data_IF_828086045147
#
_entry.id   IF_828086045147
#
_cell.length_a   1.000
_cell.length_b   1.000
_cell.length_c   1.000
_cell.angle_alpha   90.00
_cell.angle_beta   90.00
_cell.angle_gamma   90.00
#
_symmetry.space_group_name_H-M   'P 1'
#
loop_
_entity.id
_entity.type
_entity.pdbx_description
1 polymer ?
#
# COMPACT_ATOMS: atom_id res chain seq x y z
N UNK A 1 19.04 14.05 13.08
CA UNK A 1 18.18 13.30 12.29
C UNK A 1 18.68 11.91 11.29
N UNK A 2 18.32 11.07 12.09
CA UNK A 2 19.01 9.61 11.81
C UNK A 2 19.08 8.88 10.48
N UNK A 3 20.11 9.23 9.95
CA UNK A 3 20.24 8.46 8.28
C UNK A 3 20.30 7.15 8.67
N UNK A 4 19.20 6.57 8.63
CA UNK A 4 18.98 4.87 8.54
C UNK A 4 19.15 4.39 7.24
N UNK A 5 20.08 4.21 6.92
CA UNK A 5 20.43 3.57 5.28
C UNK A 5 18.93 2.94 5.25
N UNK A 6 17.96 3.23 4.45
CA UNK A 6 16.92 2.49 4.42
C UNK A 6 17.16 1.25 3.79
N UNK A 7 17.84 0.29 4.50
CA UNK A 7 17.55 -1.30 3.84
C UNK A 7 16.71 -2.19 4.87
N UNK A 8 15.65 -2.26 4.28
CA UNK A 8 13.88 -2.91 4.65
C UNK A 8 14.25 -4.00 5.94
N UNK A 9 15.15 -4.29 6.26
CA UNK A 9 16.09 -5.77 7.06
C UNK A 9 15.71 -5.24 8.44
N UNK A 10 16.06 -3.56 8.85
CA UNK A 10 15.39 -3.43 9.82
C UNK A 10 14.11 -2.98 10.65
N UNK A 11 13.46 -3.67 11.17
CA UNK A 11 11.29 -4.05 11.55
C UNK A 11 11.70 -2.30 12.23
N UNK A 12 10.41 -1.35 12.02
CA UNK A 12 10.62 0.18 12.68
C UNK A 12 10.38 -0.49 14.16
N UNK A 13 10.90 -0.20 14.84
CA UNK A 13 10.94 -0.42 16.64
C UNK A 13 10.67 1.23 17.04
N UNK A 14 9.86 1.65 17.04
CA UNK A 14 9.13 2.48 17.93
C UNK A 14 7.75 2.56 18.91
N UNK A 15 7.15 2.20 19.63
CA UNK A 15 6.25 1.99 19.91
C UNK A 15 5.56 3.13 20.21
N UNK A 16 5.40 4.33 20.03
CA UNK A 16 4.34 5.07 19.90
C UNK A 16 4.43 5.96 18.26
N UNK A 17 4.94 5.42 17.52
CA UNK A 17 4.51 5.94 15.74
C UNK A 17 3.27 5.60 15.70
N UNK A 18 2.69 7.22 15.16
CA UNK A 18 1.51 7.31 14.61
C UNK A 18 0.87 7.61 13.22
N UNK A 19 2.09 7.79 12.80
CA UNK A 19 2.16 8.41 11.43
C UNK A 19 3.82 7.75 11.01
N UNK A 20 3.42 6.58 9.49
CA UNK A 20 4.39 6.56 8.73
C UNK A 20 4.79 6.89 7.43
N UNK A 21 3.66 8.00 7.16
CA UNK A 21 3.37 9.01 5.76
C UNK A 21 5.01 9.30 5.16
N UNK A 22 5.41 8.63 4.09
CA UNK A 22 6.54 9.12 3.26
C UNK A 22 7.72 8.25 3.70
N UNK A 23 7.55 6.62 4.63
CA UNK A 23 8.77 6.27 5.14
C UNK A 23 9.58 5.93 4.78
N UNK A 24 9.02 4.81 3.59
CA UNK A 24 10.22 4.68 2.51
C UNK A 24 9.97 5.08 0.82
N UNK A 25 8.98 6.76 1.11
CA UNK A 25 9.19 7.14 -0.53
C UNK A 25 10.45 7.39 -1.35
N UNK A 26 10.32 6.64 -2.25
CA UNK A 26 11.38 6.81 -3.11
C UNK A 26 12.15 6.01 -3.19
N UNK A 27 12.20 5.31 -2.59
CA UNK A 27 13.50 4.12 -2.21
C UNK A 27 13.58 3.39 -3.58
N UNK A 28 14.37 3.71 -4.79
CA UNK A 28 14.52 3.09 -6.02
C UNK A 28 15.28 1.73 -6.00
N UNK A 29 15.90 1.76 -4.68
CA UNK A 29 17.23 1.03 -4.22
C UNK A 29 15.97 -0.85 -3.60
N UNK A 30 14.79 -0.39 -3.11
CA UNK A 30 14.19 -1.20 -2.39
C UNK A 30 13.23 -2.29 -3.53
N UNK A 31 13.36 -3.44 -3.57
CA UNK A 31 12.97 -4.51 -4.37
C UNK A 31 12.03 -5.54 -3.65
N UNK A 32 12.64 -5.52 -2.44
CA UNK A 32 11.74 -6.35 -1.24
C UNK A 32 10.99 -5.91 0.18
N UNK A 33 9.86 -6.10 0.43
CA UNK A 33 9.54 -5.49 1.99
C UNK A 33 9.59 -6.97 2.70
N UNK A 34 10.45 -6.85 3.97
CA UNK A 34 10.14 -7.88 4.46
C UNK A 34 9.07 -8.02 5.45
N UNK A 35 8.91 -9.59 5.97
CA UNK A 35 7.90 -9.74 6.91
C UNK A 35 7.76 -9.45 8.43
N UNK A 36 6.33 -8.89 8.59
CA UNK A 36 6.16 -8.13 9.76
C UNK A 36 7.09 -6.72 9.72
N UNK A 37 7.46 -5.98 8.44
CA UNK A 37 8.23 -4.62 9.01
C UNK A 37 7.50 -3.68 9.55
N UNK A 38 5.71 -3.89 10.06
CA UNK A 38 5.00 -3.10 10.79
C UNK A 38 4.10 -3.70 11.99
N UNK A 39 4.81 -4.51 12.01
CA UNK A 39 3.80 -5.53 13.47
C UNK A 39 3.94 -4.85 14.53
N UNK A 40 4.81 -3.78 15.05
CA UNK A 40 5.06 -3.50 16.47
C UNK A 40 4.49 -1.64 16.17
N UNK A 41 4.01 -1.81 15.28
CA UNK A 41 3.37 -0.01 14.94
C UNK A 41 2.24 -0.40 14.76
N UNK A 42 1.41 -0.81 16.15
CA UNK A 42 0.30 -0.87 16.45
C UNK A 42 -0.46 0.62 16.31
N UNK A 43 -0.31 2.01 17.21
CA UNK A 43 -0.68 2.95 16.90
C UNK A 43 -0.77 3.68 15.79
N UNK A 44 -0.20 3.12 14.53
CA UNK A 44 -0.05 3.69 13.73
C UNK A 44 -1.66 3.99 12.75
N UNK A 45 -1.80 5.42 12.12
CA UNK A 45 -2.91 5.80 11.27
C UNK A 45 -2.80 6.34 10.65
N UNK A 46 -1.35 6.58 10.02
CA UNK A 46 -1.37 6.85 8.19
C UNK A 46 -0.03 6.29 7.80
N UNK A 47 -0.66 5.88 6.87
CA UNK A 47 0.55 4.96 5.54
C UNK A 47 0.83 5.73 3.98
N UNK A 48 0.03 6.89 4.37
CA UNK A 48 0.20 8.06 2.66
C UNK A 48 1.78 7.44 2.26
N UNK A 49 1.26 6.95 0.89
CA UNK A 49 3.02 7.25 0.14
C UNK A 49 3.98 6.86 1.14
N UNK A 50 3.91 6.12 1.87
CA UNK A 50 5.12 4.89 2.71
C UNK A 50 5.93 4.37 1.66
N UNK A 51 5.74 3.98 0.57
CA UNK A 51 6.23 3.15 -0.75
C UNK A 51 6.15 4.20 -1.76
N UNK A 52 5.54 4.90 -1.94
CA UNK A 52 5.80 5.86 -3.29
C UNK A 52 7.02 6.13 -3.81
N UNK A 53 6.77 5.86 -5.49
CA UNK A 53 7.89 5.80 -6.48
C UNK A 53 9.37 4.78 -5.80
N UNK A 54 8.53 3.65 -5.07
CA UNK A 54 9.67 2.45 -5.25
C UNK A 54 9.45 1.76 -6.11
N UNK A 55 10.37 2.01 -7.49
CA UNK A 55 10.17 1.65 -9.14
C UNK A 55 10.67 0.03 -8.56
N UNK A 56 11.91 -0.72 -8.32
CA UNK A 56 12.29 -1.67 -8.07
C UNK A 56 11.30 -2.17 -7.38
N UNK A 57 10.59 -2.08 -6.25
CA UNK A 57 9.35 -3.10 -5.67
C UNK A 57 8.78 -4.14 -6.29
N UNK A 58 9.06 -5.23 -6.33
CA UNK A 58 8.02 -6.18 -7.37
C UNK A 58 7.16 -6.89 -6.40
N UNK A 59 7.12 -7.02 -5.13
CA UNK A 59 6.35 -8.00 -4.14
C UNK A 59 5.85 -7.04 -2.68
N UNK A 60 4.61 -7.32 -2.26
CA UNK A 60 4.27 -7.11 -0.89
C UNK A 60 4.05 -7.86 0.00
N UNK A 61 4.63 -8.28 0.85
CA UNK A 61 4.41 -9.61 1.64
C UNK A 61 2.69 -9.85 2.27
N UNK A 62 2.57 -11.21 2.61
CA UNK A 62 1.18 -10.87 3.00
C UNK A 62 0.99 -10.66 4.45
N UNK A 63 0.19 -9.92 4.74
CA UNK A 63 -0.23 -9.24 6.07
C UNK A 63 0.45 -8.16 6.72
N UNK A 64 1.26 -7.39 5.72
CA UNK A 64 2.30 -6.43 6.29
C UNK A 64 1.32 -5.65 7.22
N UNK A 65 0.24 -5.12 6.91
CA UNK A 65 -0.62 -4.29 7.48
C UNK A 65 -1.81 -5.20 8.46
N UNK A 66 -1.43 -5.95 9.22
CA UNK A 66 -2.80 -7.15 9.99
C UNK A 66 -2.34 -6.36 11.19
N UNK A 67 -1.36 -5.89 11.65
CA UNK A 67 -1.15 -5.26 12.92
C UNK A 67 -1.71 -3.54 13.14
N UNK A 68 -1.71 -3.07 11.96
CA UNK A 68 -2.03 -1.45 11.92
C UNK A 68 -3.60 -1.14 12.14
N UNK A 69 -4.42 -1.91 13.43
CA UNK A 69 -5.26 -1.48 12.80
C UNK A 69 -6.32 -0.58 12.53
N UNK A 70 -5.59 0.48 13.80
CA UNK A 70 -6.53 1.74 13.46
C UNK A 70 -5.86 3.10 12.08
N UNK A 71 -4.93 2.69 11.45
CA UNK A 71 -5.02 3.08 9.74
C UNK A 71 -6.52 3.41 9.31
N UNK A 72 -6.15 4.78 9.23
CA UNK A 72 -7.41 5.46 7.96
C UNK A 72 -6.70 6.24 6.75
N UNK A 73 -6.03 6.34 6.65
CA UNK A 73 -5.09 6.72 4.85
C UNK A 73 -3.98 5.96 4.69
N UNK A 74 -4.27 5.11 3.35
CA UNK A 74 -3.09 4.50 2.73
C UNK A 74 -2.96 5.24 1.20
N UNK A 75 -3.83 6.38 1.08
CA UNK A 75 -3.45 7.55 -0.22
C UNK A 75 -1.81 7.30 -1.14
N UNK A 76 -2.24 6.89 -1.80
CA UNK A 76 -0.50 6.48 -2.84
C UNK A 76 0.44 5.91 -1.81
N UNK A 77 -0.06 4.87 -1.24
CA UNK A 77 0.99 3.63 -0.32
C UNK A 77 1.73 3.49 -1.36
N UNK A 78 1.45 2.73 -2.69
CA UNK A 78 2.03 1.88 -3.06
C UNK A 78 2.12 2.43 -4.69
N UNK A 79 2.35 4.01 -4.61
CA UNK A 79 1.86 4.64 -5.86
C UNK A 79 3.02 4.65 -6.79
N UNK A 80 3.03 4.38 -8.04
CA UNK A 80 4.58 4.78 -9.12
C UNK A 80 5.59 3.98 -8.99
N UNK A 81 4.66 2.18 -7.93
CA UNK A 81 5.45 1.11 -8.13
C UNK A 81 5.48 0.15 -8.97
N UNK A 82 6.09 0.82 -9.92
CA UNK A 82 6.16 0.09 -11.75
C UNK A 82 6.55 -1.16 -11.72
N UNK A 83 7.64 -1.72 -11.12
CA UNK A 83 8.05 -3.31 -11.15
C UNK A 83 7.11 -4.19 -9.98
N UNK A 84 5.97 -3.69 -9.27
CA UNK A 84 4.79 -4.81 -8.41
C UNK A 84 3.98 -5.44 -9.58
N UNK A 85 4.08 -6.61 -9.79
CA UNK A 85 3.31 -7.72 -10.02
C UNK A 85 2.42 -7.96 -9.34
N UNK A 86 2.08 -8.22 -8.30
CA UNK A 86 0.65 -8.79 -7.85
C UNK A 86 0.30 -7.96 -6.35
N UNK A 87 -1.12 -7.45 -5.77
CA UNK A 87 -1.09 -7.34 -4.58
C UNK A 87 -1.84 -8.81 -3.83
N UNK A 88 -1.74 -9.23 -2.79
CA UNK A 88 -2.00 -9.42 -1.69
C UNK A 88 -3.73 -9.45 -1.64
N UNK A 89 -4.51 -10.27 -2.14
CA UNK A 89 -6.15 -10.26 -1.94
C UNK A 89 -6.52 -9.66 -0.68
N UNK A 90 -6.06 -10.23 0.66
CA UNK A 90 -6.19 -10.09 1.81
C UNK A 90 -5.43 -9.15 2.39
N UNK A 91 -4.39 -8.30 2.00
CA UNK A 91 -3.69 -6.89 2.43
C UNK A 91 -4.12 -5.88 3.51
N UNK A 92 -4.96 -5.82 2.97
CA UNK A 92 -5.90 -4.63 4.10
C UNK A 92 -7.26 -5.34 4.81
N UNK A 93 -7.47 -6.74 5.05
CA UNK A 93 -8.52 -6.71 5.57
C UNK A 93 -8.71 -6.70 7.39
N UNK A 94 -7.89 -6.06 7.36
CA UNK A 94 -7.72 -6.05 9.17
C UNK A 94 -7.58 -4.66 9.60
N UNK A 95 -7.75 -3.94 7.91
CA UNK A 95 -7.60 -2.33 8.49
C UNK A 95 -8.87 -1.78 7.75
N UNK A 96 -9.74 -1.91 8.86
CA UNK A 96 -11.05 -1.72 8.69
C UNK A 96 -11.97 -0.41 8.11
N UNK A 97 -11.11 0.46 9.34
CA UNK A 97 -11.64 2.09 9.36
C UNK A 97 -10.86 3.16 8.77
N UNK A 98 -10.08 2.14 7.25
CA UNK A 98 -9.69 2.92 6.62
C UNK A 98 -10.61 4.37 5.57
N UNK A 99 -10.49 5.06 5.32
CA UNK A 99 -11.23 6.44 4.65
C UNK A 99 -11.29 6.73 3.26
N UNK A 100 -9.42 6.12 2.95
CA UNK A 100 -8.93 6.36 1.57
C UNK A 100 -7.63 5.64 1.28
N UNK A 101 -7.70 5.17 -0.05
CA UNK A 101 -6.85 4.32 -1.04
C UNK A 101 -6.97 4.90 -1.87
N UNK A 102 -7.00 6.38 -1.97
CA UNK A 102 -6.88 7.55 -3.43
C UNK A 102 -5.36 7.01 -3.62
N UNK A 103 -5.46 6.63 -5.21
CA UNK A 103 -4.40 6.52 -5.68
C UNK A 103 -3.32 5.10 -4.85
N UNK A 104 -3.43 4.47 -4.32
CA UNK A 104 -2.85 3.39 -3.73
C UNK A 104 -1.88 2.83 -4.44
N UNK A 105 -2.58 2.42 -5.24
CA UNK A 105 -1.51 1.24 -6.61
C UNK A 105 -1.73 1.96 -7.83
N UNK A 106 -1.89 3.63 -8.10
CA UNK A 106 -1.78 4.03 -9.33
C UNK A 106 0.03 4.10 -9.90
N UNK A 107 -0.45 3.89 -11.20
CA UNK A 107 0.74 3.48 -12.18
C UNK A 107 1.28 1.74 -11.69
N UNK A 108 0.58 0.90 -10.96
CA UNK A 108 0.87 -0.05 -11.15
C UNK A 108 0.86 -0.72 -12.33
N UNK A 109 1.12 -0.71 -13.98
CA UNK A 109 0.72 -1.43 -15.34
C UNK A 109 1.29 -2.60 -15.13
N UNK A 110 2.11 -3.10 -14.31
CA UNK A 110 2.19 -4.22 -14.06
C UNK A 110 1.71 -5.44 -13.62
N UNK A 111 0.47 -4.96 -12.68
CA UNK A 111 -0.56 -5.45 -11.66
C UNK A 111 -1.18 -7.02 -12.48
N UNK A 112 -1.39 -7.95 -12.06
CA UNK A 112 -2.17 -9.19 -12.88
C UNK A 112 -2.47 -9.69 -11.39
N UNK A 113 -3.25 -10.76 -11.78
CA UNK A 113 -3.99 -11.27 -10.44
C UNK A 113 -5.07 -10.71 -10.30
N UNK A 114 -5.87 -11.39 -9.19
CA UNK A 114 -6.91 -10.26 -8.43
C UNK A 114 -6.65 -9.00 -7.68
N UNK A 115 -7.13 -8.10 -8.14
CA UNK A 115 -7.14 -6.96 -7.11
C UNK A 115 -7.89 -7.00 -5.56
N UNK A 116 -7.59 -6.43 -4.37
CA UNK A 116 -7.75 -6.23 -3.44
C UNK A 116 -9.72 -5.79 -3.58
N UNK A 117 -10.91 -6.21 -3.50
CA UNK A 117 -12.21 -5.31 -3.48
C UNK A 117 -12.40 -4.46 -2.71
N UNK A 118 -11.67 -3.84 -2.13
CA UNK A 118 -11.82 -2.59 -1.93
C UNK A 118 -13.02 -1.19 -1.59
N UNK A 119 -13.87 -1.92 -3.00
CA UNK A 119 -14.78 -0.87 -3.34
C UNK A 119 -16.09 -1.62 -2.95
N UNK A 120 -16.19 -2.99 -2.21
CA UNK A 120 -16.68 -3.60 -1.55
C UNK A 120 -17.29 -3.47 -0.23
N UNK A 121 -16.36 -2.19 0.06
CA UNK A 121 -16.36 -1.93 1.98
C UNK A 121 -17.04 -0.90 1.84
N UNK A 122 -17.78 -1.22 3.65
CA UNK A 122 -18.88 -0.18 4.22
C UNK A 122 -18.62 0.68 5.26
N UNK A 123 -18.29 1.89 5.32
CA UNK A 123 -19.03 2.45 4.18
C UNK A 123 -17.52 2.41 2.91
N UNK A 124 -18.15 2.31 1.50
CA UNK A 124 -17.29 2.71 0.46
C UNK A 124 -16.11 3.73 0.98
N UNK A 125 -14.77 3.22 1.02
CA UNK A 125 -13.87 4.09 0.69
C UNK A 125 -13.36 5.13 0.06
N UNK A 126 -13.09 6.32 -0.11
CA UNK A 126 -12.46 7.07 -1.29
C UNK A 126 -11.12 6.37 -1.98
N UNK A 127 -11.30 5.44 -3.26
CA UNK A 127 -10.46 4.68 -3.89
C UNK A 127 -9.95 5.37 -5.15
N UNK A 128 -10.40 6.76 -5.41
CA UNK A 128 -10.08 7.63 -6.42
C UNK A 128 -9.12 7.24 -7.00
N UNK A 129 -8.62 6.41 -8.07
CA UNK A 129 -7.23 6.59 -8.88
C UNK A 129 -6.70 5.67 -8.06
N UNK A 130 -7.20 4.24 -7.15
CA UNK A 130 -6.40 3.66 -6.96
C UNK A 130 -5.95 2.51 -7.96
N UNK A 131 -6.47 1.81 -8.69
CA UNK A 131 -6.16 1.25 -9.82
C UNK A 131 -5.72 1.68 -11.20
N UNK A 132 -5.37 3.23 -11.18
CA UNK A 132 -4.81 4.11 -12.24
C UNK A 132 -4.01 2.96 -13.03
N UNK A 133 -4.56 3.28 -14.63
CA UNK A 133 -2.98 2.27 -15.39
C UNK A 133 -3.15 0.83 -14.77
N UNK A 134 -3.55 0.21 -14.10
CA UNK A 134 -3.43 -1.05 -13.39
C UNK A 134 -4.48 -2.08 -14.58
N UNK A 135 -4.34 -1.95 -15.94
CA UNK A 135 -5.13 -2.63 -16.87
C UNK A 135 -5.09 -4.35 -16.91
N UNK A 136 -4.40 -5.10 -16.19
CA UNK A 136 -3.57 -6.53 -15.84
C UNK A 136 -3.95 -7.23 -15.14
N UNK A 137 -5.03 -6.58 -14.19
CA UNK A 137 -6.06 -7.17 -13.84
C UNK A 137 -6.93 -8.03 -13.85
N UNK A 138 -7.22 -9.57 -13.30
CA UNK A 138 -7.78 -10.40 -13.52
C UNK A 138 -9.66 -10.02 -13.16
N UNK A 139 -9.67 -8.80 -12.52
CA UNK A 139 -10.82 -8.66 -12.20
C UNK A 139 -10.96 -7.05 -12.76
N UNK A 140 -10.25 -6.55 -13.27
CA UNK A 140 -10.28 -5.21 -13.88
C UNK A 140 -11.82 -4.58 -14.02
N UNK A 141 -12.37 -5.26 -14.85
CA UNK A 141 -14.05 -5.34 -15.39
C UNK A 141 -14.81 -4.48 -14.12
N UNK A 142 -14.39 -5.51 -12.87
CA UNK A 142 -15.24 -4.95 -11.67
C UNK A 142 -14.55 -3.91 -10.68
N UNK A 143 -13.99 -3.34 -11.31
CA UNK A 143 -13.31 -1.91 -10.86
C UNK A 143 -14.14 -0.80 -11.11
N UNK A 144 -14.36 -0.31 -10.05
CA UNK A 144 -15.67 1.02 -10.41
C UNK A 144 -14.92 1.69 -11.12
N UNK A 145 -15.51 2.85 -11.98
CA UNK A 145 -14.72 3.92 -13.00
C UNK A 145 -13.86 4.68 -12.42
N UNK A 146 -14.87 5.21 -11.33
CA UNK A 146 -13.68 6.56 -10.06
C UNK A 146 -12.35 5.69 -9.92
N UNK A 147 -12.71 4.77 -9.38
CA UNK A 147 -11.22 3.73 -9.26
C UNK A 147 -9.90 3.67 -10.16
N UNK A 148 -10.49 4.22 -11.64
CA UNK A 148 -9.98 3.64 -12.97
C UNK A 148 -9.19 5.20 -13.46
N UNK A 149 -9.98 6.15 -13.50
CA UNK A 149 -9.59 7.12 -14.26
C UNK A 149 -9.44 8.43 -13.38
N UNK A 150 -8.46 9.08 -14.20
CA UNK A 150 -7.71 10.70 -14.12
C UNK A 150 -8.92 11.51 -13.41
#
# INVERSE_FOLDING_TARGET
IVIIKKNATDKLKASNMTCLKNCFHSCSGLIAIPNGLFDNNIAVINFSACFANCTSLTAIPNGLFDYNILVNDFSFCFYNCSSLMSIPVGLFDNNTDVNTFQSCFGKGQNLTGLAPELWLREPEPNGSKCFYNATGLDNYDDIPDDWKIS
#
